data_IF_673333720449
#
_entry.id   IF_673333720449
#
_cell.length_a   1.000
_cell.length_b   1.000
_cell.length_c   1.000
_cell.angle_alpha   90.00
_cell.angle_beta   90.00
_cell.angle_gamma   90.00
#
_symmetry.space_group_name_H-M   'P 1'
#
loop_
_entity.id
_entity.type
_entity.pdbx_description
1 polymer ?
#
# COMPACT_ATOMS: atom_id res chain seq x y z
N UNK A 1 -13.13 9.46 7.55
CA UNK A 1 -11.98 8.69 8.88
C UNK A 1 -10.89 7.94 7.44
N UNK A 2 -9.54 8.23 7.73
CA UNK A 2 -8.63 7.45 6.89
C UNK A 2 -7.95 6.60 7.15
N UNK A 3 -7.94 5.35 6.50
CA UNK A 3 -7.84 3.57 6.28
C UNK A 3 -6.69 4.19 5.93
N UNK A 4 -5.61 3.47 6.47
CA UNK A 4 -4.20 3.23 5.86
C UNK A 4 -4.30 1.58 5.02
N UNK A 5 -4.46 1.72 3.58
CA UNK A 5 -4.49 0.57 2.50
C UNK A 5 -2.93 -0.23 1.88
N UNK A 6 -2.95 -1.06 2.49
CA UNK A 6 -1.63 -2.14 1.72
C UNK A 6 -2.16 -2.15 0.47
N UNK A 7 -0.65 -1.59 -0.11
CA UNK A 7 -0.48 -1.97 -1.67
C UNK A 7 0.64 -2.16 -2.07
N UNK A 8 1.20 -3.32 -3.01
CA UNK A 8 1.87 -4.12 -3.30
C UNK A 8 2.85 -2.86 -4.42
N UNK A 9 3.90 -2.85 -4.15
CA UNK A 9 5.11 -1.76 -5.22
C UNK A 9 5.14 -2.59 -6.56
N UNK A 10 5.02 -2.22 -7.41
CA UNK A 10 5.29 -2.12 -9.00
C UNK A 10 6.52 -2.43 -9.46
N UNK A 11 6.51 -0.82 -9.13
CA UNK A 11 7.63 -0.08 -9.92
C UNK A 11 8.08 1.16 -8.72
N UNK A 12 9.17 1.31 -9.07
CA UNK A 12 10.10 2.49 -8.58
C UNK A 12 11.17 3.47 -9.46
N UNK A 13 10.29 5.13 -9.64
CA UNK A 13 10.82 6.04 -10.12
C UNK A 13 11.90 7.38 -9.46
N UNK A 14 12.59 7.76 -8.81
CA UNK A 14 13.09 8.16 -7.75
C UNK A 14 11.85 8.50 -6.53
N UNK A 15 11.24 9.19 -6.09
CA UNK A 15 10.46 9.59 -5.05
C UNK A 15 9.00 9.00 -5.42
N UNK A 16 8.54 8.28 -6.84
CA UNK A 16 7.59 7.86 -6.84
C UNK A 16 7.78 6.72 -7.05
N UNK A 17 6.53 5.83 -6.84
CA UNK A 17 6.23 3.97 -7.14
C UNK A 17 4.92 4.20 -7.58
N UNK A 18 4.98 2.96 -8.13
CA UNK A 18 3.72 2.55 -8.73
C UNK A 18 3.30 1.02 -8.00
N UNK A 19 1.95 1.48 -7.65
CA UNK A 19 1.53 0.63 -6.85
C UNK A 19 -0.01 0.12 -7.02
N UNK A 20 0.33 -1.22 -7.21
CA UNK A 20 -1.24 -1.76 -7.25
C UNK A 20 -2.09 -2.11 -6.25
N UNK A 21 -3.43 -1.68 -6.14
CA UNK A 21 -4.33 -2.07 -4.99
C UNK A 21 -5.35 -1.98 -5.63
N UNK A 22 -5.70 -3.34 -5.26
CA UNK A 22 -6.63 -4.58 -5.52
C UNK A 22 -7.12 -4.77 -7.11
N UNK A 23 -5.56 -4.55 -7.87
CA UNK A 23 -5.90 -4.61 -9.26
C UNK A 23 -6.32 -3.27 -10.03
N UNK A 24 -6.02 -2.07 -9.26
CA UNK A 24 -6.34 -0.53 -9.60
C UNK A 24 -4.45 -0.18 -9.50
N UNK A 25 -3.81 0.26 -10.38
CA UNK A 25 -2.42 0.96 -10.37
C UNK A 25 -2.08 2.48 -10.29
N UNK A 26 -1.90 3.03 -9.15
CA UNK A 26 -1.65 4.18 -8.52
C UNK A 26 -0.40 4.50 -8.38
N UNK A 27 0.01 5.69 -8.61
CA UNK A 27 1.19 6.16 -8.83
C UNK A 27 0.85 7.35 -7.11
N UNK A 28 2.13 6.73 -6.57
CA UNK A 28 2.21 7.64 -5.01
C UNK A 28 3.52 8.16 -4.45
N UNK A 29 4.16 8.79 -3.81
CA UNK A 29 4.64 9.35 -3.06
C UNK A 29 5.91 8.17 -2.05
N UNK A 30 7.08 7.76 -2.20
CA UNK A 30 7.61 7.43 -1.36
C UNK A 30 8.51 7.94 -0.47
N UNK A 31 8.49 9.02 -0.84
CA UNK A 31 9.87 10.16 0.09
C UNK A 31 9.49 9.60 1.72
N UNK A 32 8.33 9.14 2.09
CA UNK A 32 8.60 8.93 3.73
C UNK A 32 9.03 7.38 3.61
N UNK A 33 8.81 6.65 2.65
CA UNK A 33 9.93 5.21 2.57
C UNK A 33 10.89 5.20 1.82
N UNK A 34 11.66 5.93 1.66
CA UNK A 34 12.76 5.79 0.97
C UNK A 34 13.68 4.78 0.41
N UNK A 35 13.94 3.25 1.59
CA UNK A 35 14.12 2.28 1.21
C UNK A 35 13.19 0.94 0.91
N UNK A 36 11.81 1.37 0.37
CA UNK A 36 11.00 0.40 -0.20
C UNK A 36 11.87 0.33 -1.24
N UNK A 37 11.79 -1.12 -1.93
CA UNK A 37 11.49 -1.75 -2.71
C UNK A 37 10.35 -2.54 -3.83
N UNK A 38 10.90 -2.53 -4.63
CA UNK A 38 9.71 -3.44 -5.62
C UNK A 38 9.44 -4.81 -5.36
N UNK A 39 8.11 -5.14 -4.78
CA UNK A 39 7.00 -6.65 -4.42
C UNK A 39 7.47 -6.22 -2.85
N UNK A 40 7.44 -4.84 -2.18
CA UNK A 40 7.39 -4.80 -1.31
C UNK A 40 5.58 -4.42 -0.79
N UNK A 41 5.03 -4.26 0.14
CA UNK A 41 3.94 -3.77 0.68
C UNK A 41 3.90 -2.40 1.16
N UNK A 42 3.17 -1.28 1.44
CA UNK A 42 3.05 -0.33 1.84
C UNK A 42 1.80 -0.09 1.91
N UNK A 43 1.60 0.57 2.92
CA UNK A 43 0.90 1.57 4.00
C UNK A 43 0.11 3.03 3.47
N UNK A 44 -0.43 3.56 2.26
CA UNK A 44 -1.16 4.53 1.75
C UNK A 44 -1.98 5.22 2.66
N UNK A 45 -1.60 6.51 2.83
CA UNK A 45 -2.68 7.21 3.12
C UNK A 45 -2.09 9.13 2.77
N UNK A 46 -3.25 9.35 2.11
CA UNK A 46 -3.51 10.39 0.86
C UNK A 46 -2.30 10.70 -0.19
N UNK A 47 -2.05 9.28 -1.08
CA UNK A 47 -1.07 9.45 -1.39
C UNK A 47 0.42 8.95 -1.06
N UNK A 48 0.43 8.84 0.01
CA UNK A 48 1.87 8.97 0.14
C UNK A 48 2.08 7.86 1.14
N UNK A 49 3.31 7.21 0.78
CA UNK A 49 2.97 5.43 1.67
C UNK A 49 4.05 6.14 2.63
N UNK A 50 3.40 5.46 3.86
CA UNK A 50 4.00 5.81 5.01
C UNK A 50 4.76 5.08 6.02
N UNK A 51 4.45 3.03 4.96
CA UNK A 51 5.30 2.66 6.28
C UNK A 51 5.21 1.48 5.56
N UNK A 52 6.58 0.76 5.70
CA UNK A 52 6.20 -0.70 4.56
C UNK A 52 6.22 -1.62 5.54
N UNK A 53 5.34 -2.31 5.40
CA UNK A 53 5.03 -3.81 5.78
C UNK A 53 5.37 -5.43 5.17
N UNK A 54 5.04 -6.14 6.07
CA UNK A 54 5.31 -7.43 5.51
C UNK A 54 4.14 -7.66 4.78
N UNK A 55 4.48 -8.85 3.79
CA UNK A 55 3.52 -9.68 2.67
C UNK A 55 2.59 -10.16 4.17
N UNK A 56 2.33 -10.68 5.07
CA UNK A 56 1.76 -11.51 5.46
C UNK A 56 0.87 -10.72 6.89
N UNK A 57 1.68 -9.26 7.27
CA UNK A 57 0.50 -7.89 7.90
C UNK A 57 -0.47 -7.82 6.82
N UNK A 58 0.00 -7.25 5.21
CA UNK A 58 -0.39 -6.87 4.16
C UNK A 58 -1.83 -7.78 4.00
N UNK A 59 -1.61 -9.14 3.85
CA UNK A 59 -3.02 -10.15 3.47
C UNK A 59 -3.55 -9.83 4.96
N UNK A 60 -3.18 -9.85 6.09
CA UNK A 60 -3.98 -10.10 7.53
C UNK A 60 -4.82 -8.67 7.27
N UNK A 61 -4.39 -7.46 6.98
CA UNK A 61 -4.94 -5.73 6.77
C UNK A 61 -5.96 -6.17 5.59
N UNK A 62 -6.03 -6.18 4.74
CA UNK A 62 -6.98 -7.08 3.31
C UNK A 62 -7.82 -7.58 3.89
N UNK A 63 -7.39 -8.88 4.65
CA UNK A 63 -8.42 -9.46 5.24
C UNK A 63 -9.59 -8.97 5.96
N UNK A 64 -8.97 -8.18 6.84
CA UNK A 64 -9.69 -7.16 7.54
C UNK A 64 -10.41 -6.49 7.20
N UNK A 65 -10.14 -5.70 6.11
CA UNK A 65 -10.83 -4.58 5.11
C UNK A 65 -12.09 -5.48 4.39
N UNK A 66 -11.48 -6.51 4.28
CA UNK A 66 -13.23 -7.54 3.34
C UNK A 66 -14.01 -7.51 4.03
N UNK A 67 -13.56 -8.13 5.44
CA UNK A 67 -14.49 -8.69 6.69
C UNK A 67 -15.56 -7.37 6.97
N UNK A 68 -14.61 -6.45 6.76
CA UNK A 68 -15.58 -5.05 7.17
C UNK A 68 -16.76 -4.61 6.39
N UNK A 69 -16.19 -4.69 4.96
CA UNK A 69 -17.04 -4.66 3.64
C UNK A 69 -18.13 -5.17 3.49
N UNK A 70 -18.22 -6.66 3.99
CA UNK A 70 -18.80 -7.70 3.72
C UNK A 70 -19.94 -7.75 5.17
N UNK A 71 -19.73 -7.00 6.29
CA UNK A 71 -20.45 -7.04 7.56
C UNK A 71 -21.41 -6.07 7.24
N UNK A 72 -21.60 -5.19 6.20
CA UNK A 72 -22.62 -4.09 6.17
C UNK A 72 -23.12 -4.63 4.42
#
# INVERSE_FOLDING_TARGET
MCLAIPALVKSIEGYLAEVDIDGVTRQVSIQLTPDVKVGDYVLLHTGYAINVIDEVEAEETLKILEELSQAQ
#
